data_IF_950800378968
#
_entry.id   IF_950800378968
#
_cell.length_a   1.000
_cell.length_b   1.000
_cell.length_c   1.000
_cell.angle_alpha   90.00
_cell.angle_beta   90.00
_cell.angle_gamma   90.00
#
_symmetry.space_group_name_H-M   'P 1'
#
loop_
_entity.id
_entity.type
_entity.pdbx_description
1 polymer ?
#
# COMPACT_ATOMS: atom_id res chain seq x y z
N UNK A 1 7.96 6.91 -7.73
CA UNK A 1 9.20 7.10 -6.58
C UNK A 1 9.42 7.08 -5.34
N UNK A 2 8.40 6.31 -4.83
CA UNK A 2 8.63 6.14 -3.45
C UNK A 2 10.13 5.57 -3.02
N UNK A 3 10.93 4.52 -3.87
CA UNK A 3 12.13 4.16 -3.47
C UNK A 3 13.55 5.35 -3.62
N UNK A 4 13.33 6.08 -4.59
CA UNK A 4 13.61 7.19 -5.46
C UNK A 4 13.42 8.30 -3.71
N UNK A 5 13.12 7.79 -2.70
CA UNK A 5 12.89 9.13 -1.67
C UNK A 5 12.11 10.22 -2.57
N UNK A 6 11.52 10.83 -2.87
CA UNK A 6 10.56 11.88 -3.81
C UNK A 6 9.20 11.96 -3.76
N UNK A 7 8.69 12.67 -3.22
CA UNK A 7 7.10 12.86 -3.24
C UNK A 7 7.14 14.62 -3.64
N UNK A 8 5.99 14.86 -3.87
CA UNK A 8 5.10 16.40 -4.18
C UNK A 8 4.05 16.43 -3.49
N UNK A 9 3.53 17.80 -2.86
CA UNK A 9 2.25 18.27 -2.62
C UNK A 9 2.23 19.25 -3.26
N UNK A 10 0.49 19.43 -3.78
CA UNK A 10 -0.13 20.84 -4.27
C UNK A 10 -1.18 20.65 -3.17
N UNK A 11 -1.01 22.33 -3.12
CA UNK A 11 -2.26 22.89 -2.06
C UNK A 11 -2.06 24.42 -2.82
N UNK A 12 -2.94 25.17 -1.29
CA UNK A 12 -2.90 26.81 -1.65
C UNK A 12 -1.32 27.32 -1.45
N UNK A 13 -1.38 28.09 -2.39
CA UNK A 13 0.23 29.13 -2.63
C UNK A 13 0.71 29.17 -0.88
N UNK A 14 -0.48 29.89 0.02
CA UNK A 14 0.04 30.14 1.16
C UNK A 14 0.37 29.18 2.39
N UNK A 15 -0.12 28.23 2.24
CA UNK A 15 0.09 26.70 2.57
C UNK A 15 1.40 25.94 2.38
N UNK A 16 1.89 26.27 0.73
CA UNK A 16 3.16 25.73 0.29
C UNK A 16 3.93 26.72 0.62
N UNK A 17 3.96 27.51 0.46
CA UNK A 17 4.66 29.29 0.91
C UNK A 17 5.63 28.70 2.39
N UNK A 18 4.37 28.98 3.35
CA UNK A 18 4.93 28.16 4.56
C UNK A 18 5.90 26.74 4.56
N UNK A 19 5.31 25.98 4.40
CA UNK A 19 5.95 24.61 3.96
C UNK A 19 6.96 24.62 3.94
N UNK A 20 7.58 25.58 2.86
CA UNK A 20 9.00 26.33 2.05
C UNK A 20 9.79 26.96 2.91
N UNK A 21 9.25 27.27 3.51
CA UNK A 21 9.86 28.38 5.12
C UNK A 21 10.42 27.66 6.00
N UNK A 22 10.54 26.02 6.30
CA UNK A 22 10.65 25.23 6.89
C UNK A 22 11.30 23.97 6.77
N UNK A 23 11.31 24.04 5.18
CA UNK A 23 12.11 22.31 4.59
C UNK A 23 12.87 22.78 3.70
N UNK A 24 14.51 22.66 4.02
CA UNK A 24 15.53 23.01 3.43
C UNK A 24 15.70 21.63 1.96
N UNK A 25 14.27 21.56 1.12
CA UNK A 25 14.22 20.70 0.17
C UNK A 25 15.11 21.15 -0.76
N UNK A 26 15.64 22.37 -1.35
CA UNK A 26 16.61 22.68 -2.70
C UNK A 26 17.89 21.62 -2.25
N UNK A 27 18.79 21.70 -1.00
CA UNK A 27 19.79 21.24 -0.59
C UNK A 27 19.61 19.48 -0.05
N UNK A 28 18.50 18.66 -0.02
CA UNK A 28 18.37 17.68 -0.06
C UNK A 28 18.01 16.53 -1.17
N UNK A 29 17.78 16.95 -2.21
CA UNK A 29 17.40 16.60 -3.50
C UNK A 29 18.34 15.79 -4.09
N UNK A 30 18.53 15.04 -4.40
CA UNK A 30 19.46 14.13 -5.11
C UNK A 30 18.98 14.54 -6.86
N UNK A 31 20.28 14.87 -7.55
CA UNK A 31 19.45 15.24 -8.84
C UNK A 31 19.20 14.05 -10.17
N UNK A 32 19.88 13.32 -9.42
CA UNK A 32 19.11 11.98 -10.66
C UNK A 32 17.74 11.83 -10.03
N UNK A 33 17.64 11.52 -8.76
CA UNK A 33 16.21 11.60 -8.82
C UNK A 33 15.04 12.49 -9.34
N UNK A 34 15.40 13.81 -9.07
CA UNK A 34 14.95 15.05 -9.64
C UNK A 34 14.33 14.81 -11.32
N UNK A 35 15.72 14.84 -11.92
CA UNK A 35 15.89 14.19 -13.39
C UNK A 35 14.59 13.31 -13.66
N UNK A 36 14.48 11.81 -12.43
CA UNK A 36 13.74 10.97 -12.95
C UNK A 36 12.28 11.19 -12.81
N UNK A 37 11.65 12.29 -11.89
CA UNK A 37 10.61 12.72 -11.40
C UNK A 37 10.17 13.45 -12.47
N UNK A 38 10.73 14.06 -12.96
CA UNK A 38 10.19 15.39 -14.50
C UNK A 38 9.79 14.48 -15.15
N UNK A 39 10.83 12.98 -15.98
CA UNK A 39 10.68 12.10 -16.39
C UNK A 39 8.85 11.74 -16.56
N UNK A 40 8.57 10.92 -15.31
CA UNK A 40 8.04 10.07 -14.73
C UNK A 40 6.32 11.17 -15.07
N UNK A 41 6.38 12.62 -14.62
CA UNK A 41 5.65 13.54 -14.61
C UNK A 41 5.34 13.34 -15.69
N UNK A 42 5.86 13.47 -16.85
CA UNK A 42 5.33 12.87 -18.59
C UNK A 42 4.92 12.01 -19.12
N UNK A 43 5.02 10.84 -18.20
CA UNK A 43 4.49 9.77 -18.28
C UNK A 43 3.48 9.15 -18.38
N UNK A 44 2.08 9.73 -19.19
CA UNK A 44 0.70 9.91 -18.64
C UNK A 44 0.27 8.18 -18.83
N UNK A 45 0.97 7.24 -19.66
CA UNK A 45 0.75 6.02 -19.96
C UNK A 45 1.30 5.04 -18.77
N UNK A 46 2.46 5.09 -18.45
CA UNK A 46 2.92 4.99 -16.93
C UNK A 46 1.87 4.71 -15.60
N UNK A 47 1.24 6.55 -15.61
CA UNK A 47 0.59 6.55 -14.40
C UNK A 47 -1.03 5.98 -14.76
N UNK A 48 -1.48 5.55 -15.95
CA UNK A 48 -3.20 5.00 -16.59
C UNK A 48 -2.91 3.45 -15.90
N UNK A 49 -1.53 2.80 -16.40
CA UNK A 49 -1.27 1.62 -16.31
C UNK A 49 -1.38 1.23 -14.52
N UNK A 50 -0.33 1.86 -14.07
CA UNK A 50 -0.17 1.91 -12.56
C UNK A 50 -1.26 1.81 -11.97
N UNK A 51 -2.35 2.85 -12.14
CA UNK A 51 -3.64 3.24 -12.10
C UNK A 51 -4.62 1.80 -12.00
N UNK A 52 -4.71 1.22 -13.01
CA UNK A 52 -5.34 0.21 -13.38
C UNK A 52 -4.81 -0.98 -12.77
N UNK A 53 -3.69 -1.36 -12.82
CA UNK A 53 -3.15 -2.39 -11.87
C UNK A 53 -3.68 -2.19 -10.70
N UNK A 54 -3.44 -1.02 -9.52
CA UNK A 54 -3.75 -0.90 -8.32
C UNK A 54 -5.34 -1.05 -8.08
N UNK A 55 -5.95 -0.65 -8.71
CA UNK A 55 -7.39 -0.38 -9.10
C UNK A 55 -7.99 -2.14 -9.05
N UNK A 56 -7.54 -3.42 -9.90
CA UNK A 56 -7.65 -4.48 -10.46
C UNK A 56 -7.54 -5.35 -8.95
N UNK A 57 -6.01 -4.91 -8.79
CA UNK A 57 -5.23 -5.59 -7.44
C UNK A 57 -6.16 -5.35 -6.01
N UNK A 58 -6.57 -3.92 -5.87
CA UNK A 58 -7.73 -3.76 -4.76
C UNK A 58 -9.29 -4.23 -4.77
N UNK A 59 -9.52 -4.49 -6.11
CA UNK A 59 -11.00 -5.56 -6.33
C UNK A 59 -10.58 -6.82 -6.39
N UNK A 60 -9.76 -7.75 -6.65
CA UNK A 60 -9.50 -8.90 -5.80
C UNK A 60 -9.55 -9.16 -4.67
N UNK A 61 -8.92 -8.34 -4.01
CA UNK A 61 -8.48 -8.27 -2.63
C UNK A 61 -9.65 -7.81 -1.65
N UNK A 62 -11.10 -7.15 -2.11
CA UNK A 62 -12.05 -6.80 -2.08
C UNK A 62 -13.19 -7.70 -1.77
N UNK A 63 -12.68 -8.41 -3.27
CA UNK A 63 -14.20 -9.41 -3.27
C UNK A 63 -13.91 -10.75 -2.43
N UNK A 64 -12.36 -10.81 -2.35
CA UNK A 64 -12.27 -11.84 -1.23
C UNK A 64 -12.18 -11.62 0.51
N UNK A 65 -11.87 -10.40 0.85
CA UNK A 65 -12.53 -9.73 2.24
C UNK A 65 -14.15 -10.11 2.48
N UNK A 66 -14.96 -9.65 1.43
CA UNK A 66 -16.34 -10.17 1.23
C UNK A 66 -16.80 -11.47 1.17
N UNK A 67 -16.28 -12.07 0.99
CA UNK A 67 -16.44 -13.85 0.82
C UNK A 67 -16.43 -14.48 2.04
N UNK A 68 -14.99 -14.43 2.75
CA UNK A 68 -14.70 -14.59 3.87
C UNK A 68 -14.99 -13.48 4.98
N UNK A 69 -16.04 -12.79 5.00
CA UNK A 69 -16.65 -11.51 6.07
C UNK A 69 -15.06 -11.46 6.90
N UNK A 70 -14.12 -10.53 6.73
CA UNK A 70 -12.92 -10.21 6.80
C UNK A 70 -13.32 -8.51 6.65
N UNK A 71 -13.20 -7.94 8.18
CA UNK A 71 -13.68 -6.45 7.59
C UNK A 71 -12.51 -6.07 7.28
N UNK A 72 -12.94 -4.79 6.81
CA UNK A 72 -11.83 -3.83 6.10
C UNK A 72 -12.09 -2.47 6.00
N UNK A 73 -11.47 -1.44 5.83
CA UNK A 73 -11.22 0.15 5.48
C UNK A 73 -11.50 0.25 3.83
N UNK A 74 -12.04 0.99 2.98
CA UNK A 74 -12.26 1.18 1.88
C UNK A 74 -11.49 2.01 1.67
N UNK A 75 -10.24 2.08 0.87
CA UNK A 75 -8.88 2.75 0.24
C UNK A 75 -9.29 2.67 -0.79
N UNK A 76 -8.67 4.39 -0.88
CA UNK A 76 -8.19 5.16 -2.48
C UNK A 76 -6.69 4.96 -2.71
N UNK A 77 -5.94 4.36 -1.67
CA UNK A 77 -4.55 4.12 -1.66
C UNK A 77 -3.80 2.58 -2.29
N UNK A 78 -2.59 2.40 -2.93
CA UNK A 78 -2.12 1.15 -2.69
C UNK A 78 -1.76 0.30 -1.69
N UNK A 79 -2.23 0.53 -0.71
CA UNK A 79 -2.79 -0.33 0.79
C UNK A 79 -4.25 -0.51 1.24
N UNK A 80 -4.80 -1.69 2.11
CA UNK A 80 -5.81 -1.77 2.18
C UNK A 80 -5.79 -2.46 4.01
N UNK A 81 -6.31 -2.08 5.08
CA UNK A 81 -6.33 -2.12 6.12
C UNK A 81 -7.66 -3.28 6.29
N UNK A 82 -7.18 -4.44 7.09
CA UNK A 82 -8.00 -5.24 7.41
C UNK A 82 -8.17 -5.74 8.26
N UNK A 83 -8.96 -6.30 9.11
CA UNK A 83 -9.44 -6.47 10.41
C UNK A 83 -9.48 -8.04 11.29
N UNK A 84 -7.84 -8.59 11.33
CA UNK A 84 -7.61 -9.93 11.51
C UNK A 84 -8.88 -10.36 12.89
N UNK A 85 -8.95 -9.36 13.70
CA UNK A 85 -10.01 -10.01 14.90
C UNK A 85 -9.21 -10.74 15.83
N UNK A 86 -7.31 -10.87 15.32
CA UNK A 86 -6.64 -11.65 16.00
C UNK A 86 -5.33 -10.88 16.23
N UNK A 87 -4.76 -11.63 17.32
CA UNK A 87 -3.13 -10.68 17.10
C UNK A 87 -2.05 -11.12 15.88
N UNK A 88 -1.87 -9.75 15.11
CA UNK A 88 -1.21 -9.90 13.87
C UNK A 88 0.26 -10.84 14.00
N UNK A 89 0.72 -10.60 14.78
CA UNK A 89 2.14 -11.61 14.50
C UNK A 89 1.98 -12.95 14.24
N UNK A 90 1.04 -13.81 14.95
CA UNK A 90 0.52 -15.32 14.33
C UNK A 90 -0.04 -15.27 12.92
N UNK A 91 -0.23 -14.87 11.82
CA UNK A 91 -0.56 -14.16 10.73
C UNK A 91 0.50 -13.72 10.20
N UNK A 92 1.30 -13.00 10.52
CA UNK A 92 2.46 -12.24 9.73
C UNK A 92 3.22 -14.06 9.54
N UNK A 93 3.54 -14.10 10.99
CA UNK A 93 4.60 -15.20 10.95
C UNK A 93 3.83 -16.64 9.70
N UNK A 94 2.69 -16.90 9.34
CA UNK A 94 2.45 -17.94 8.83
C UNK A 94 2.62 -17.48 7.30
N UNK A 95 2.21 -15.89 6.67
CA UNK A 95 2.30 -15.57 6.02
C UNK A 95 3.70 -15.29 5.27
N UNK A 96 4.71 -14.88 6.34
CA UNK A 96 6.13 -15.06 5.93
C UNK A 96 6.36 -16.56 5.50
N UNK A 97 5.63 -17.84 6.18
CA UNK A 97 6.12 -18.68 5.60
C UNK A 97 5.97 -18.95 4.16
N UNK A 98 4.80 -18.98 3.58
CA UNK A 98 4.33 -18.49 2.15
C UNK A 98 4.72 -17.70 1.32
N UNK A 99 6.43 -16.84 1.87
CA UNK A 99 6.96 -15.90 1.32
C UNK A 99 5.98 -14.24 1.37
N UNK A 100 5.34 -14.41 1.81
CA UNK A 100 4.12 -12.83 2.03
C UNK A 100 4.43 -12.21 3.25
N UNK A 101 5.46 -11.10 2.52
CA UNK A 101 5.53 -9.79 4.12
C UNK A 101 4.30 -9.19 3.99
N UNK A 102 3.18 -8.98 5.49
CA UNK A 102 2.59 -8.33 5.74
C UNK A 102 3.41 -7.12 6.47
N UNK A 103 2.39 -5.83 6.44
CA UNK A 103 2.40 -4.37 7.69
C UNK A 103 3.04 -4.93 8.89
N UNK A 104 4.03 -4.06 9.12
CA UNK A 104 3.91 -4.16 11.16
C UNK A 104 2.70 -3.63 11.58
N UNK A 105 2.22 -3.88 12.98
CA UNK A 105 0.97 -3.31 14.19
C UNK A 105 0.95 -1.87 13.89
N UNK A 106 0.25 -1.17 13.67
CA UNK A 106 0.11 0.29 14.05
C UNK A 106 -0.67 0.10 15.41
N UNK A 107 -0.26 0.53 16.83
CA UNK A 107 -1.24 0.99 17.78
C UNK A 107 -1.31 2.01 17.93
N UNK A 108 -2.61 2.05 18.30
CA UNK A 108 -3.53 1.05 19.25
C UNK A 108 -4.15 -0.20 18.47
N UNK A 109 -4.31 -0.07 17.10
CA UNK A 109 -4.82 -1.22 16.54
C UNK A 109 -4.05 -2.32 15.92
N UNK A 110 -3.90 -2.92 16.78
CA UNK A 110 -3.20 -3.83 17.03
C UNK A 110 -3.43 -5.55 16.36
N UNK A 111 -5.08 -5.46 15.79
CA UNK A 111 -5.25 -6.56 15.61
C UNK A 111 -5.85 -6.17 13.59
N UNK A 112 -5.55 -4.64 13.55
CA UNK A 112 -5.49 -4.53 11.71
C UNK A 112 -3.99 -5.11 11.32
N UNK A 113 -4.38 -5.03 10.30
CA UNK A 113 -3.26 -5.61 9.01
C UNK A 113 -3.60 -4.51 8.15
N UNK A 114 -2.19 -4.39 7.57
CA UNK A 114 -2.13 -3.34 6.50
C UNK A 114 -1.58 -4.42 5.14
N UNK A 115 -1.83 -4.16 4.57
CA UNK A 115 -1.98 -5.02 2.74
C UNK A 115 -1.51 -4.05 2.24
N UNK A 116 -0.12 -3.81 1.83
CA UNK A 116 0.01 -3.43 0.25
C UNK A 116 -0.48 -4.23 -0.53
N UNK A 117 -0.94 -3.37 -1.72
CA UNK A 117 -1.51 -3.73 -2.84
C UNK A 117 -0.07 -4.01 -3.47
N UNK A 118 0.16 -5.50 -4.26
CA UNK A 118 1.18 -5.53 -5.15
C UNK A 118 0.46 -5.88 -6.43
N UNK A 119 1.09 -6.55 -7.61
CA UNK A 119 0.34 -6.53 -8.61
C UNK A 119 -0.97 -7.77 -8.71
N UNK A 120 -2.07 -7.57 -9.60
CA UNK A 120 -3.02 -8.64 -10.02
C UNK A 120 -2.91 -9.99 -9.68
N UNK A 121 -1.58 -10.47 -10.04
CA UNK A 121 -1.11 -11.75 -10.00
C UNK A 121 -0.76 -11.86 -8.31
N UNK A 122 0.18 -10.82 -7.47
CA UNK A 122 0.09 -11.36 -6.37
C UNK A 122 -0.81 -11.39 -5.49
N UNK A 123 -1.68 -10.27 -6.08
CA UNK A 123 -3.03 -10.39 -5.30
C UNK A 123 -3.34 -11.73 -5.18
N UNK A 124 -4.00 -12.48 -6.35
CA UNK A 124 -4.34 -13.48 -6.75
C UNK A 124 -3.83 -14.71 -5.58
N UNK A 125 -2.44 -14.51 -5.45
CA UNK A 125 -1.70 -15.73 -4.35
C UNK A 125 -1.67 -15.08 -3.27
N UNK A 126 -1.83 -13.93 -2.86
CA UNK A 126 -2.06 -13.63 -1.49
C UNK A 126 -3.62 -13.94 -0.93
N UNK A 127 -4.49 -13.83 -2.16
CA UNK A 127 -5.82 -14.06 -1.74
C UNK A 127 -5.97 -15.50 -1.58
N UNK A 128 -5.18 -16.73 -2.38
CA UNK A 128 -5.19 -18.31 -2.10
C UNK A 128 -4.53 -18.10 -1.00
N UNK A 129 -3.76 -18.01 -0.17
CA UNK A 129 -3.05 -18.18 1.11
C UNK A 129 -4.05 -17.81 2.07
N UNK A 130 -5.23 -16.54 2.25
CA UNK A 130 -5.88 -16.00 3.16
C UNK A 130 -6.89 -16.85 3.59
N UNK A 131 -7.74 -17.64 2.08
CA UNK A 131 -8.67 -18.72 1.75
C UNK A 131 -8.47 -19.52 2.65
N UNK A 132 -6.90 -20.42 2.58
CA UNK A 132 -6.48 -21.42 3.15
C UNK A 132 -6.49 -21.10 4.65
N UNK A 133 -5.99 -19.88 5.20
CA UNK A 133 -6.01 -19.55 6.42
C UNK A 133 -7.22 -19.73 7.16
N UNK A 134 -8.01 -19.38 6.36
CA UNK A 134 -9.27 -18.79 7.07
C UNK A 134 -10.27 -20.67 7.01
N UNK A 135 -9.98 -21.72 6.17
CA UNK A 135 -10.24 -22.73 5.85
C UNK A 135 -9.78 -23.45 7.65
N UNK A 136 -8.83 -23.39 7.72
CA UNK A 136 -7.67 -23.64 9.01
C UNK A 136 -7.82 -23.07 10.58
N UNK A 137 -9.22 -21.89 10.25
CA UNK A 137 -9.49 -20.82 11.37
C UNK A 137 -7.97 -20.57 12.17
N UNK A 138 -7.56 -19.81 11.12
CA UNK A 138 -6.19 -19.04 11.48
C UNK A 138 -6.42 -17.62 11.09
N UNK A 139 -6.84 -17.28 10.62
CA UNK A 139 -8.30 -15.85 10.52
C UNK A 139 -9.76 -15.50 10.49
#
# INVERSE_FOLDING_TARGET
MAGMRLGYAVGDVKVINKIRDHVAYEVMMNQTTLAAALSELNDKEFLKESKESNDEAREILYKALKELNIPYLPSQTNFVFIDLKAPLKPFADRMKAEHILVGRPFPPAVQWCRISLGTPAEMRYFVEKLKEFRQKGWV
#
